data_IF_682029813635
#
_entry.id   IF_682029813635
#
_cell.length_a   1.000
_cell.length_b   1.000
_cell.length_c   1.000
_cell.angle_alpha   90.00
_cell.angle_beta   90.00
_cell.angle_gamma   90.00
#
_symmetry.space_group_name_H-M   'P 1'
#
loop_
_entity.id
_entity.type
_entity.pdbx_description
1 polymer ?
#
# COMPACT_ATOMS: atom_id res chain seq x y z
N UNK A 1 -9.55 -4.16 -4.73
CA UNK A 1 -9.83 -4.90 -4.02
C UNK A 1 -10.94 -3.67 -3.39
N UNK A 2 -10.07 -2.51 -3.11
CA UNK A 2 -10.80 -1.18 -2.37
C UNK A 2 -11.40 0.07 -3.35
N UNK A 3 -11.76 -0.21 -4.52
CA UNK A 3 -12.24 0.42 -5.86
C UNK A 3 -11.48 1.55 -5.71
N UNK A 4 -12.45 3.23 -5.70
CA UNK A 4 -11.86 4.47 -5.94
C UNK A 4 -10.99 4.42 -5.19
N UNK A 5 -10.74 4.28 -3.49
CA UNK A 5 -10.18 4.60 -2.21
C UNK A 5 -8.85 4.33 -1.99
N UNK A 6 -8.46 2.85 -3.38
CA UNK A 6 -7.24 2.46 -3.23
C UNK A 6 -6.46 3.35 -4.44
N UNK A 7 -7.10 3.53 -5.34
CA UNK A 7 -6.49 4.32 -6.72
C UNK A 7 -5.89 5.76 -5.85
N UNK A 8 -6.10 6.66 -4.55
CA UNK A 8 -5.82 7.34 -3.82
C UNK A 8 -4.41 6.78 -3.67
N UNK A 9 -4.09 6.08 -2.87
CA UNK A 9 -2.91 5.77 -2.62
C UNK A 9 -2.20 5.46 -3.83
N UNK A 10 -2.04 5.54 -5.10
CA UNK A 10 -0.91 5.54 -5.80
C UNK A 10 -0.23 6.86 -6.21
N UNK A 11 -0.33 8.19 -5.73
CA UNK A 11 0.69 9.04 -5.89
C UNK A 11 1.58 9.01 -4.31
N UNK A 12 1.08 8.33 -3.40
CA UNK A 12 1.53 7.90 -2.25
C UNK A 12 3.01 6.72 -2.63
N UNK A 13 2.48 5.61 -3.12
CA UNK A 13 3.00 4.04 -3.43
C UNK A 13 4.26 5.02 -4.77
N UNK A 14 3.43 5.74 -5.43
CA UNK A 14 4.83 6.37 -6.54
C UNK A 14 5.92 6.54 -6.42
N UNK A 15 5.75 7.33 -4.93
CA UNK A 15 7.25 8.13 -4.04
C UNK A 15 8.02 7.28 -3.30
N UNK A 16 7.67 5.97 -3.35
CA UNK A 16 8.34 4.91 -2.74
C UNK A 16 9.16 3.98 -3.90
N UNK A 17 10.80 4.42 -3.47
CA UNK A 17 11.50 3.92 -4.89
C UNK A 17 11.99 2.52 -3.76
N UNK A 18 11.80 2.17 -2.77
CA UNK A 18 12.09 0.69 -2.07
C UNK A 18 10.99 -0.37 -2.82
N UNK A 19 11.82 -1.24 -3.72
CA UNK A 19 10.98 -2.64 -4.18
C UNK A 19 10.52 -3.10 -3.11
N UNK A 20 11.71 -3.57 -1.88
CA UNK A 20 11.21 -4.99 -0.82
C UNK A 20 9.53 -4.25 -0.23
N UNK A 21 9.90 -2.86 -0.38
CA UNK A 21 8.19 -2.37 0.62
C UNK A 21 7.33 -2.64 -0.53
N UNK A 22 7.34 -2.24 -1.71
CA UNK A 22 6.65 -2.51 -2.96
C UNK A 22 5.74 -4.32 -2.87
N UNK A 23 6.70 -5.03 -2.68
CA UNK A 23 6.88 -6.78 -2.52
C UNK A 23 5.88 -6.80 -1.30
N UNK A 24 5.97 -5.81 -0.04
CA UNK A 24 5.40 -6.12 1.12
C UNK A 24 4.25 -5.58 0.53
N UNK A 25 3.99 -4.43 0.07
CA UNK A 25 2.73 -4.00 0.10
C UNK A 25 1.18 -4.75 -1.39
N UNK A 26 2.32 -5.33 -1.98
CA UNK A 26 1.84 -6.23 -3.08
C UNK A 26 1.04 -7.41 -2.13
N UNK A 27 1.77 -8.37 -1.21
CA UNK A 27 1.14 -9.67 -0.47
C UNK A 27 0.62 -8.83 0.56
N UNK A 28 0.46 -7.65 0.61
CA UNK A 28 -0.82 -7.59 2.13
C UNK A 28 -2.05 -6.76 1.09
N UNK A 29 -1.78 -5.65 0.14
CA UNK A 29 -3.23 -6.18 -0.48
C UNK A 29 -4.05 -7.26 -0.59
N UNK A 30 -3.71 -7.97 -0.73
CA UNK A 30 -4.37 -9.76 -0.39
C UNK A 30 -4.70 -10.11 0.75
N UNK A 31 -4.44 -9.55 1.84
CA UNK A 31 -4.22 -9.94 3.20
C UNK A 31 -5.63 -9.11 3.87
N UNK A 32 -5.25 -7.27 4.09
CA UNK A 32 -5.49 -6.52 4.60
C UNK A 32 -7.15 -6.15 3.99
N UNK A 33 -7.63 -6.02 5.50
CA UNK A 33 -9.10 -5.56 5.08
C UNK A 33 -9.87 -3.86 4.73
N UNK A 34 -8.12 -3.28 5.22
CA UNK A 34 -8.36 -1.70 5.37
C UNK A 34 -7.55 -1.15 4.50
N UNK A 35 -7.53 0.25 4.24
CA UNK A 35 -6.30 0.93 3.43
C UNK A 35 -5.69 1.37 4.41
N UNK A 36 -6.33 1.59 5.57
CA UNK A 36 -5.31 2.31 6.71
C UNK A 36 -4.49 1.12 6.98
N UNK A 37 -4.60 -0.13 7.62
CA UNK A 37 -3.59 -1.93 7.29
C UNK A 37 -2.76 -1.61 6.20
N UNK A 38 -3.11 -1.15 5.02
CA UNK A 38 -1.80 -1.25 3.80
C UNK A 38 -1.11 0.11 4.09
N UNK A 39 -1.34 1.37 4.43
CA UNK A 39 -0.81 2.31 4.48
C UNK A 39 0.41 2.17 5.37
N UNK A 40 -0.03 1.47 6.97
CA UNK A 40 1.05 1.28 7.76
C UNK A 40 2.32 0.39 7.33
N UNK A 41 2.42 0.09 6.07
CA UNK A 41 3.55 -0.74 5.76
C UNK A 41 4.49 0.10 5.15
N UNK A 42 3.83 1.38 4.62
CA UNK A 42 4.94 2.55 3.89
C UNK A 42 4.68 3.38 4.63
N UNK A 43 4.42 3.47 5.98
CA UNK A 43 4.03 5.24 6.44
C UNK A 43 5.23 4.82 7.65
N UNK A 44 5.63 3.50 8.32
CA UNK A 44 6.27 3.49 9.55
C UNK A 44 8.09 3.11 9.03
N UNK A 45 8.05 3.50 7.90
CA UNK A 45 9.79 3.16 7.63
C UNK A 45 10.39 5.11 8.07
#
# INVERSE_FOLDING_TARGET
KFGTQGLELLPEIREIENVELLEQMREAIKTVNTLDELRQIYTTS
#
